data_IF_049812118975
#
_entry.id   IF_049812118975
#
_cell.length_a   1.000
_cell.length_b   1.000
_cell.length_c   1.000
_cell.angle_alpha   90.00
_cell.angle_beta   90.00
_cell.angle_gamma   90.00
#
_symmetry.space_group_name_H-M   'P 1'
#
loop_
_entity.id
_entity.type
_entity.pdbx_description
1 polymer ?
#
# COMPACT_ATOMS: atom_id res chain seq x y z
N UNK A 1 -30.34 -25.33 -1.14
CA UNK A 1 -28.41 -24.87 -0.76
C UNK A 1 -28.30 -23.70 -0.36
N UNK A 2 -28.15 -23.53 0.90
CA UNK A 2 -27.60 -22.77 2.09
C UNK A 2 -26.78 -21.88 1.26
N UNK A 3 -26.36 -20.67 0.67
CA UNK A 3 -25.13 -20.15 0.67
C UNK A 3 -24.73 -19.43 1.43
N UNK A 4 -23.11 -20.53 1.58
CA UNK A 4 -22.63 -19.68 2.79
C UNK A 4 -21.99 -18.48 2.23
N UNK A 5 -22.79 -17.83 2.96
CA UNK A 5 -22.12 -16.12 2.55
C UNK A 5 -20.57 -15.86 3.15
N UNK A 6 -19.54 -15.93 3.11
CA UNK A 6 -18.88 -15.90 3.58
C UNK A 6 -17.97 -14.44 3.19
N UNK A 7 -17.82 -13.30 3.97
CA UNK A 7 -18.53 -12.35 4.21
C UNK A 7 -16.80 -11.66 4.68
N UNK A 8 -16.16 -12.58 5.76
CA UNK A 8 -14.68 -12.50 5.64
C UNK A 8 -13.82 -12.99 5.45
N UNK A 9 -12.71 -13.36 4.35
CA UNK A 9 -11.63 -13.90 3.93
C UNK A 9 -10.13 -13.68 4.82
N UNK A 10 -9.68 -13.96 6.06
CA UNK A 10 -8.12 -13.87 5.70
C UNK A 10 -7.85 -15.47 5.70
N UNK A 11 -6.69 -15.22 4.49
CA UNK A 11 -5.58 -16.57 4.29
C UNK A 11 -4.25 -16.11 4.68
N UNK A 12 -4.42 -17.24 5.59
CA UNK A 12 -2.71 -17.18 5.67
C UNK A 12 -2.03 -18.35 5.61
N UNK A 13 -1.36 -18.37 4.34
CA UNK A 13 -0.56 -19.48 3.73
C UNK A 13 1.38 -19.63 4.67
N UNK A 14 0.68 -21.04 4.70
CA UNK A 14 1.91 -21.67 5.10
C UNK A 14 3.01 -23.07 4.79
N UNK A 15 3.52 -22.38 3.78
CA UNK A 15 3.98 -23.47 2.77
C UNK A 15 4.67 -24.46 3.86
N UNK A 16 5.40 -25.77 3.01
CA UNK A 16 6.64 -26.20 3.69
C UNK A 16 7.67 -25.33 3.12
N UNK A 17 8.83 -26.23 3.51
CA UNK A 17 10.02 -26.21 3.40
C UNK A 17 10.72 -25.59 1.81
N UNK A 18 11.03 -24.99 1.44
CA UNK A 18 11.41 -23.96 -0.15
C UNK A 18 10.08 -24.19 -0.74
N UNK A 19 8.81 -23.56 -1.35
CA UNK A 19 8.44 -24.39 -2.45
C UNK A 19 9.05 -23.15 -3.90
N UNK A 20 8.99 -24.02 -4.95
CA UNK A 20 9.78 -23.66 -6.14
C UNK A 20 9.63 -22.48 -7.15
N UNK A 21 8.64 -21.23 -6.69
CA UNK A 21 8.12 -20.37 -7.66
C UNK A 21 7.47 -19.39 -6.75
N UNK A 22 7.37 -18.30 -7.23
CA UNK A 22 6.51 -17.43 -6.20
C UNK A 22 5.15 -17.48 -5.93
N UNK A 23 4.90 -17.56 -5.25
CA UNK A 23 3.31 -18.18 -4.76
C UNK A 23 2.28 -17.02 -4.31
N UNK A 24 2.96 -15.79 -3.80
CA UNK A 24 2.21 -14.73 -3.77
C UNK A 24 1.27 -14.34 -5.22
N UNK A 25 1.47 -14.49 -6.62
CA UNK A 25 0.24 -14.14 -7.45
C UNK A 25 -0.45 -15.71 -7.29
N UNK A 26 -0.13 -16.58 -7.60
CA UNK A 26 -1.46 -17.64 -7.14
C UNK A 26 -1.95 -17.64 -5.68
N UNK A 27 -1.54 -17.13 -4.70
CA UNK A 27 -2.29 -16.45 -3.68
C UNK A 27 -3.74 -15.72 -4.21
N UNK A 28 -3.41 -14.51 -4.77
CA UNK A 28 -4.19 -13.68 -5.63
C UNK A 28 -5.23 -14.52 -6.44
N UNK A 29 -4.25 -15.29 -7.45
CA UNK A 29 -5.58 -15.77 -8.27
C UNK A 29 -6.27 -16.74 -7.56
N UNK A 30 -6.04 -17.63 -6.31
CA UNK A 30 -6.74 -18.47 -5.32
C UNK A 30 -7.79 -17.57 -4.86
N UNK A 31 -7.50 -16.69 -4.57
CA UNK A 31 -8.77 -15.67 -3.56
C UNK A 31 -9.71 -14.71 -4.79
N UNK A 32 -9.17 -14.57 -5.77
CA UNK A 32 -10.02 -14.43 -7.10
C UNK A 32 -10.87 -15.54 -7.53
N UNK A 33 -10.42 -17.20 -7.69
CA UNK A 33 -11.20 -17.80 -8.17
C UNK A 33 -11.98 -18.24 -6.99
N UNK A 34 -12.20 -18.50 -6.04
CA UNK A 34 -12.65 -18.96 -4.62
C UNK A 34 -13.31 -18.35 -3.99
N UNK A 35 -13.66 -17.07 -4.06
CA UNK A 35 -13.91 -16.09 -3.20
C UNK A 35 -15.37 -15.36 -4.06
N UNK A 36 -16.32 -15.27 -3.42
CA UNK A 36 -17.84 -14.65 -3.63
C UNK A 36 -17.54 -12.68 -4.42
N UNK A 37 -17.20 -12.71 -5.18
CA UNK A 37 -17.36 -11.06 -5.61
C UNK A 37 -18.10 -9.82 -5.03
N UNK A 38 -19.08 -10.72 -4.36
CA UNK A 38 -20.63 -9.72 -4.24
C UNK A 38 -20.82 -9.78 -2.31
N UNK A 39 -19.60 -10.63 -1.96
CA UNK A 39 -19.92 -10.89 -0.44
C UNK A 39 -18.81 -10.48 0.11
N UNK A 40 -17.38 -10.75 -0.26
CA UNK A 40 -16.27 -10.17 0.05
C UNK A 40 -15.82 -9.18 0.18
N UNK A 41 -16.02 -8.64 1.87
CA UNK A 41 -15.54 -7.45 2.35
C UNK A 41 -14.44 -7.02 3.08
N UNK A 42 -13.61 -8.28 3.30
CA UNK A 42 -12.08 -8.36 3.93
C UNK A 42 -11.35 -9.49 3.42
N UNK A 43 -10.31 -8.97 2.48
CA UNK A 43 -9.13 -9.96 1.86
C UNK A 43 -7.95 -9.25 2.35
N UNK A 44 -7.13 -10.23 3.20
CA UNK A 44 -5.81 -9.93 3.97
C UNK A 44 -5.24 -11.38 3.46
N UNK A 45 -4.14 -10.98 2.52
CA UNK A 45 -3.03 -12.20 2.00
C UNK A 45 -1.98 -11.81 2.45
N UNK A 46 -1.44 -12.78 3.31
CA UNK A 46 0.03 -12.58 3.72
C UNK A 46 0.85 -13.72 3.58
N UNK A 47 2.21 -13.66 3.47
CA UNK A 47 3.43 -14.62 3.21
C UNK A 47 4.01 -14.58 4.75
N UNK A 48 4.25 -15.89 5.33
CA UNK A 48 4.61 -15.98 6.96
C UNK A 48 6.11 -16.48 6.45
N UNK A 49 6.79 -17.02 5.57
CA UNK A 49 7.51 -17.69 4.99
C UNK A 49 9.19 -17.37 5.60
N UNK A 50 9.11 -16.25 4.87
CA UNK A 50 10.21 -15.39 3.98
C UNK A 50 10.61 -14.61 5.69
N UNK A 51 10.20 -14.58 7.04
CA UNK A 51 10.94 -14.13 7.93
C UNK A 51 12.00 -14.71 8.46
N UNK A 52 11.99 -15.78 8.01
CA UNK A 52 12.82 -17.61 8.84
C UNK A 52 14.15 -16.95 7.48
N UNK A 53 14.09 -17.33 6.18
CA UNK A 53 15.14 -17.24 5.42
C UNK A 53 16.23 -17.13 5.19
N UNK A 54 16.08 -15.56 5.97
CA UNK A 54 16.86 -14.49 5.64
C UNK A 54 17.98 -14.34 6.81
N UNK A 55 17.86 -15.65 7.54
CA UNK A 55 19.28 -15.76 8.50
C UNK A 55 20.46 -16.49 7.72
N UNK A 56 20.04 -17.29 6.24
CA UNK A 56 21.46 -17.70 5.74
C UNK A 56 21.78 -17.43 4.85
N UNK A 57 22.41 -15.85 4.71
CA UNK A 57 23.47 -15.48 3.71
C UNK A 57 23.30 -15.74 2.21
N UNK A 58 22.48 -16.06 2.19
CA UNK A 58 21.90 -16.33 0.22
C UNK A 58 20.97 -15.54 -0.67
N UNK A 59 21.71 -14.09 -0.96
CA UNK A 59 21.23 -13.16 -1.90
C UNK A 59 21.03 -13.50 -3.22
N UNK A 60 21.53 -15.01 -3.27
CA UNK A 60 21.40 -14.93 -4.80
C UNK A 60 20.61 -14.40 -5.63
N UNK A 61 20.43 -13.96 -6.16
CA UNK A 61 19.37 -13.75 -8.23
C UNK A 61 17.89 -14.26 -7.83
N UNK A 62 17.59 -14.49 -6.99
CA UNK A 62 15.74 -14.48 -7.16
C UNK A 62 15.35 -13.37 -7.89
N UNK A 63 15.03 -13.70 -9.06
CA UNK A 63 14.22 -12.96 -10.31
C UNK A 63 13.34 -12.12 -9.26
N UNK A 64 13.60 -11.15 -8.75
CA UNK A 64 13.18 -9.89 -8.27
C UNK A 64 12.23 -8.87 -8.68
N UNK A 65 12.23 -9.44 -10.32
CA UNK A 65 11.30 -8.84 -11.34
C UNK A 65 9.84 -8.79 -11.69
N UNK A 66 9.75 -10.23 -11.00
CA UNK A 66 8.43 -10.59 -11.33
C UNK A 66 7.01 -9.28 -10.61
N UNK A 67 6.76 -8.46 -11.09
CA UNK A 67 5.71 -7.48 -10.40
C UNK A 67 4.41 -8.38 -10.32
N UNK A 68 3.72 -8.13 -9.15
CA UNK A 68 2.55 -9.03 -8.87
C UNK A 68 1.14 -8.32 -9.27
N UNK A 69 0.31 -8.87 -10.07
CA UNK A 69 -1.22 -8.52 -11.04
C UNK A 69 -1.88 -8.64 -9.68
N UNK A 70 -2.41 -7.04 -9.80
CA UNK A 70 -3.90 -7.19 -8.78
C UNK A 70 -4.94 -6.99 -9.73
N UNK A 71 -4.95 -7.13 -10.70
CA UNK A 71 -6.43 -6.77 -12.40
C UNK A 71 -7.41 -7.85 -11.33
N UNK A 72 -6.72 -9.10 -11.24
CA UNK A 72 -8.10 -10.49 -10.50
C UNK A 72 -9.15 -9.75 -9.41
N UNK A 73 -8.53 -9.01 -8.64
CA UNK A 73 -9.01 -9.08 -7.45
C UNK A 73 -10.12 -7.37 -7.75
N UNK A 74 -9.94 -6.73 -8.48
CA UNK A 74 -11.37 -5.27 -9.24
C UNK A 74 -12.55 -5.90 -9.65
N UNK A 75 -12.73 -7.62 -9.49
CA UNK A 75 -14.02 -7.95 -9.43
C UNK A 75 -14.87 -8.03 -7.82
N UNK A 76 -14.36 -7.32 -6.58
CA UNK A 76 -14.89 -7.79 -5.13
C UNK A 76 -15.25 -6.56 -5.43
N UNK A 77 -16.36 -6.10 -5.42
CA UNK A 77 -17.06 -4.60 -5.44
C UNK A 77 -17.57 -4.19 -3.79
N UNK A 78 -17.84 -4.84 -2.88
CA UNK A 78 -17.55 -5.01 -1.46
C UNK A 78 -16.85 -5.14 -0.38
N UNK A 79 -15.08 -4.89 -0.75
CA UNK A 79 -14.01 -4.88 -0.25
C UNK A 79 -14.31 -3.27 0.35
N UNK A 80 -14.18 -3.46 1.72
CA UNK A 80 -13.64 -2.40 2.62
C UNK A 80 -12.19 -2.88 3.26
N UNK A 81 -11.90 -3.95 3.41
CA UNK A 81 -10.17 -4.13 4.08
C UNK A 81 -9.61 -5.04 2.84
N UNK A 82 -8.30 -3.96 2.32
CA UNK A 82 -7.56 -5.20 1.42
C UNK A 82 -6.00 -4.71 1.31
N UNK A 83 -5.50 -5.93 2.22
CA UNK A 83 -4.10 -6.45 2.87
C UNK A 83 -3.63 -6.98 1.90
N UNK A 84 -2.29 -6.46 1.23
CA UNK A 84 -1.33 -7.67 0.42
C UNK A 84 0.30 -7.64 1.05
N UNK A 85 0.53 -8.30 1.71
CA UNK A 85 1.85 -8.54 2.38
C UNK A 85 2.54 -9.48 2.29
N UNK A 86 3.31 -9.02 0.78
CA UNK A 86 3.90 -9.80 0.50
C UNK A 86 5.42 -9.31 0.30
N UNK A 87 6.48 -10.49 -0.02
CA UNK A 87 7.92 -10.11 -0.14
C UNK A 87 8.15 -9.56 -1.13
N UNK A 88 7.59 -9.81 -2.59
CA UNK A 88 7.63 -9.46 -3.88
C UNK A 88 6.92 -7.80 -4.13
N UNK A 89 7.61 -6.84 -4.53
CA UNK A 89 6.76 -5.69 -4.44
C UNK A 89 5.75 -5.46 -5.62
N UNK A 90 4.76 -4.72 -4.79
CA UNK A 90 3.94 -4.71 -5.91
C UNK A 90 3.33 -3.42 -6.61
N UNK A 91 3.50 -3.54 -8.45
CA UNK A 91 3.70 -2.57 -8.76
C UNK A 91 2.52 -1.91 -9.44
N UNK A 92 2.27 -0.90 -8.19
CA UNK A 92 0.74 -0.24 -8.91
C UNK A 92 0.81 0.81 -9.67
N UNK A 93 0.27 1.12 -10.80
CA UNK A 93 0.14 1.86 -12.43
C UNK A 93 -1.18 2.57 -11.98
N UNK A 94 -0.87 4.15 -12.81
CA UNK A 94 -2.27 4.85 -12.91
C UNK A 94 -3.49 4.78 -13.24
N UNK A 95 -3.15 3.09 -14.01
CA UNK A 95 -4.67 2.64 -14.39
C UNK A 95 -5.14 1.61 -13.02
N UNK A 96 -4.30 1.41 -12.62
CA UNK A 96 -5.17 0.21 -11.51
C UNK A 96 -5.42 1.06 -10.11
N UNK A 97 -4.51 2.49 -10.32
CA UNK A 97 -5.46 3.24 -9.34
C UNK A 97 -6.80 3.65 -9.08
N UNK A 98 -7.11 3.81 -10.90
CA UNK A 98 -8.47 4.26 -11.19
C UNK A 98 -9.44 3.53 -11.12
N UNK A 99 -8.60 1.62 -11.18
CA UNK A 99 -9.82 0.57 -11.00
C UNK A 99 -10.09 0.66 -9.59
N UNK A 100 -8.77 0.87 -8.88
CA UNK A 100 -9.29 0.85 -7.31
C UNK A 100 -10.41 1.58 -6.61
N UNK A 101 -10.37 3.08 -7.44
CA UNK A 101 -11.53 4.12 -6.98
C UNK A 101 -12.98 3.42 -7.28
N UNK A 102 -12.78 2.95 -8.69
CA UNK A 102 -13.64 2.49 -9.22
C UNK A 102 -14.91 1.56 -8.73
N UNK A 103 -13.90 0.48 -8.24
CA UNK A 103 -14.47 -1.17 -8.06
C UNK A 103 -14.36 -1.18 -6.06
N UNK A 104 -13.81 -0.04 -5.52
CA UNK A 104 -13.58 -0.43 -4.10
C UNK A 104 -14.07 0.74 -3.51
N UNK A 105 -15.07 2.05 -3.93
CA UNK A 105 -15.42 3.06 -3.23
C UNK A 105 -15.54 2.74 -1.93
N UNK A 106 -15.98 1.77 -1.19
CA UNK A 106 -16.25 1.61 -0.10
C UNK A 106 -15.33 1.05 0.79
N UNK A 107 -13.95 1.06 0.44
CA UNK A 107 -12.53 0.66 1.28
C UNK A 107 -12.36 1.57 2.02
N UNK A 108 -11.88 1.23 3.39
CA UNK A 108 -11.62 1.60 4.76
C UNK A 108 -10.18 2.03 4.94
N UNK A 109 -9.44 0.28 4.23
CA UNK A 109 -7.76 -0.06 4.64
C UNK A 109 -8.07 -0.56 3.21
N UNK A 110 -6.48 -0.03 2.89
CA UNK A 110 -5.84 -0.45 1.63
C UNK A 110 -4.79 -0.55 1.86
N UNK A 111 -3.68 -1.81 2.12
CA UNK A 111 -2.67 -1.80 1.88
C UNK A 111 -1.86 -2.44 0.87
N UNK A 112 -1.01 -2.13 0.18
CA UNK A 112 -0.39 -2.71 -1.50
C UNK A 112 0.85 -2.29 -1.13
N UNK A 113 1.66 -1.74 0.05
CA UNK A 113 3.06 -1.89 0.46
C UNK A 113 3.82 -3.44 0.39
N UNK A 114 4.42 -4.04 -0.67
CA UNK A 114 5.35 -5.03 0.23
C UNK A 114 6.48 -4.83 1.44
N UNK A 115 6.98 -5.98 1.78
CA UNK A 115 7.57 -5.61 2.84
C UNK A 115 8.87 -5.71 2.12
N UNK A 116 9.66 -4.90 1.31
CA UNK A 116 10.90 -5.39 0.31
C UNK A 116 10.53 -3.83 -0.75
N UNK A 117 11.74 -3.33 -0.63
CA UNK A 117 11.92 -2.39 -1.57
C UNK A 117 11.64 -2.64 -3.09
N UNK A 118 10.95 -2.03 -3.93
CA UNK A 118 11.16 -2.19 -5.77
C UNK A 118 12.47 -1.72 -6.20
N UNK A 119 13.06 -2.28 -6.85
CA UNK A 119 14.25 -1.57 -7.46
C UNK A 119 13.60 -0.79 -8.67
N UNK A 120 13.01 -1.20 -9.18
CA UNK A 120 11.91 -0.05 -10.16
C UNK A 120 11.37 1.46 -9.27
N UNK A 121 11.63 2.80 -9.91
CA UNK A 121 10.55 3.59 -9.87
C UNK A 121 9.32 3.40 -9.70
N UNK A 122 8.41 3.72 -8.80
CA UNK A 122 6.99 3.93 -8.75
C UNK A 122 6.70 4.57 -9.90
N UNK A 123 5.53 3.76 -10.50
CA UNK A 123 4.55 4.44 -11.27
C UNK A 123 3.78 5.59 -11.24
N UNK A 124 3.39 5.92 -9.92
CA UNK A 124 2.49 7.03 -9.48
C UNK A 124 3.06 7.90 -8.54
N UNK A 125 2.28 8.59 -8.46
CA UNK A 125 2.92 9.92 -7.80
C UNK A 125 2.08 10.58 -6.94
N UNK A 126 2.38 11.82 -6.36
CA UNK A 126 1.17 12.85 -5.92
C UNK A 126 -0.65 12.76 -6.23
N UNK A 127 -0.42 12.68 -7.38
CA UNK A 127 -1.65 13.48 -8.27
C UNK A 127 -2.49 12.17 -8.13
N UNK A 128 -2.21 11.20 -8.66
CA UNK A 128 -2.70 9.98 -8.28
C UNK A 128 -3.23 9.27 -6.95
N UNK A 129 -2.43 9.57 -6.15
CA UNK A 129 -2.82 9.68 -4.66
C UNK A 129 -4.12 10.32 -4.25
N UNK A 130 -3.79 11.66 -4.50
CA UNK A 130 -5.11 12.34 -4.70
C UNK A 130 -6.17 12.07 -5.08
N UNK A 131 -6.08 11.42 -6.57
CA UNK A 131 -7.58 10.50 -7.60
C UNK A 131 -7.71 9.49 -6.69
N UNK A 132 -7.36 8.98 -5.89
CA UNK A 132 -7.30 7.85 -4.89
C UNK A 132 -8.19 8.24 -3.78
N UNK A 133 -7.89 9.08 -2.80
CA UNK A 133 -8.49 9.88 -2.13
C UNK A 133 -9.50 10.35 -2.65
N UNK A 134 -10.03 11.12 -3.64
CA UNK A 134 -11.52 11.52 -3.99
C UNK A 134 -12.34 10.12 -4.67
N UNK A 135 -11.95 9.09 -5.28
CA UNK A 135 -12.89 8.07 -4.68
C UNK A 135 -13.16 7.21 -4.31
N UNK A 136 -12.17 7.20 -2.96
CA UNK A 136 -12.37 5.91 -1.62
C UNK A 136 -12.82 7.32 -0.43
N UNK A 137 -13.70 7.79 -0.74
CA UNK A 137 -14.06 8.41 0.65
C UNK A 137 -13.92 8.38 1.92
N UNK A 138 -14.00 7.03 2.00
CA UNK A 138 -14.15 6.37 3.65
C UNK A 138 -12.70 5.85 3.82
N UNK A 139 -11.67 5.59 2.90
CA UNK A 139 -9.99 5.01 3.09
C UNK A 139 -9.82 6.27 4.73
N UNK A 140 -9.18 4.94 4.85
CA UNK A 140 -8.95 5.48 6.65
C UNK A 140 -7.42 5.28 6.50
N UNK A 141 -6.76 4.31 6.57
CA UNK A 141 -5.31 3.62 6.07
C UNK A 141 -4.93 3.27 4.92
N UNK A 142 -3.90 3.59 4.59
CA UNK A 142 -3.37 3.58 3.56
C UNK A 142 -1.95 3.09 3.95
N UNK A 143 -1.63 2.25 3.22
CA UNK A 143 -0.35 1.65 2.97
C UNK A 143 -0.13 1.33 1.48
N UNK A 144 0.87 2.53 0.87
CA UNK A 144 1.19 2.56 -0.76
C UNK A 144 2.26 3.08 -1.09
N UNK A 145 3.32 2.85 -2.04
CA UNK A 145 4.57 3.42 -2.16
C UNK A 145 4.25 3.98 -3.95
N UNK A 146 4.04 5.47 -3.68
CA UNK A 146 4.02 6.46 -4.90
C UNK A 146 5.08 7.45 -5.04
N UNK A 147 5.15 8.20 -5.77
CA UNK A 147 6.64 9.32 -5.70
C UNK A 147 6.46 10.46 -5.38
N UNK A 148 6.85 10.87 -4.76
CA UNK A 148 6.23 12.72 -3.88
C UNK A 148 7.73 13.34 -4.41
N UNK A 149 8.97 12.63 -4.75
CA UNK A 149 9.97 13.67 -5.46
C UNK A 149 9.57 14.79 -6.02
N UNK A 150 8.44 14.75 -6.85
CA UNK A 150 8.27 16.16 -7.67
C UNK A 150 7.20 16.60 -7.18
N UNK A 151 6.90 16.82 -5.41
CA UNK A 151 5.99 17.65 -4.92
C UNK A 151 6.44 19.07 -4.99
N UNK A 152 5.83 20.27 -5.11
CA UNK A 152 5.72 21.34 -5.73
C UNK A 152 4.99 21.96 -4.76
N UNK A 153 5.72 23.26 -4.08
CA UNK A 153 4.95 24.42 -3.47
C UNK A 153 3.71 24.77 -3.82
N UNK A 154 2.48 24.42 -3.29
CA UNK A 154 1.80 24.82 -4.62
C UNK A 154 1.04 26.04 -3.82
N UNK A 155 1.15 27.12 -4.80
CA UNK A 155 0.85 28.32 -4.23
C UNK A 155 -0.60 28.73 -4.47
N UNK A 156 -1.54 27.73 -4.93
CA UNK A 156 -2.64 27.80 -5.71
C UNK A 156 -3.98 27.27 -4.48
N UNK A 157 -5.11 27.87 -4.39
CA UNK A 157 -5.94 27.66 -3.36
C UNK A 157 -6.38 26.20 -3.47
N UNK A 158 -6.06 24.91 -2.64
CA UNK A 158 -6.41 23.81 -2.92
C UNK A 158 -8.09 23.17 -2.47
N UNK A 159 -8.92 23.40 -3.72
CA UNK A 159 -9.77 22.51 -3.29
C UNK A 159 -9.65 21.24 -2.33
N UNK A 160 -10.39 21.62 -0.92
CA UNK A 160 -10.36 20.68 -0.20
C UNK A 160 -10.80 19.17 -0.74
N UNK A 161 -9.98 18.04 -0.64
CA UNK A 161 -10.40 16.74 -1.07
C UNK A 161 -11.30 16.44 0.16
N UNK A 162 -12.28 16.13 0.35
CA UNK A 162 -13.01 15.54 1.67
C UNK A 162 -12.42 14.20 1.73
N UNK A 163 -11.59 13.80 2.19
CA UNK A 163 -11.47 12.25 2.56
C UNK A 163 -11.45 12.21 4.09
N UNK A 164 -11.13 10.73 4.68
CA UNK A 164 -11.37 9.68 5.69
C UNK A 164 -9.63 9.85 6.13
N UNK A 165 -8.75 10.01 5.60
CA UNK A 165 -7.47 9.29 5.92
C UNK A 165 -7.00 9.94 7.18
N UNK A 166 -6.36 9.14 8.05
CA UNK A 166 -5.63 8.69 9.37
C UNK A 166 -4.43 7.93 9.71
N UNK A 167 -4.28 7.02 8.87
CA UNK A 167 -2.82 6.65 8.71
C UNK A 167 -2.47 6.28 6.97
N UNK A 168 -1.19 6.98 7.06
CA UNK A 168 -0.24 7.01 5.62
C UNK A 168 0.71 6.50 5.75
N UNK A 169 0.89 4.67 5.27
CA UNK A 169 2.36 4.42 5.33
C UNK A 169 2.95 4.30 4.06
N UNK A 170 4.00 5.42 3.70
CA UNK A 170 4.43 5.42 2.10
C UNK A 170 5.61 4.79 1.99
N UNK A 171 6.20 3.60 2.85
CA UNK A 171 7.22 2.36 2.64
C UNK A 171 8.55 3.45 1.86
N UNK A 172 8.97 3.00 0.84
CA UNK A 172 10.19 3.50 0.32
C UNK A 172 9.51 4.62 -1.18
N UNK A 173 8.49 4.90 -1.15
CA UNK A 173 8.23 6.51 -1.69
C UNK A 173 9.18 7.33 -1.65
N UNK A 174 9.78 7.76 -2.79
CA UNK A 174 10.67 8.60 -3.50
C UNK A 174 10.58 9.93 -2.82
N UNK A 175 11.29 10.45 -2.21
CA UNK A 175 11.17 12.01 -1.35
C UNK A 175 12.38 13.00 -1.96
N UNK A 176 12.43 14.21 -2.68
CA UNK A 176 13.62 14.89 -2.04
C UNK A 176 13.40 16.20 -0.74
N UNK A 177 12.16 16.59 -0.88
CA UNK A 177 12.15 17.92 0.16
C UNK A 177 10.73 17.05 1.64
N UNK A 178 11.43 16.66 2.92
CA UNK A 178 10.80 16.51 3.55
C UNK A 178 9.49 17.83 3.97
N UNK A 179 10.14 19.04 4.18
CA UNK A 179 8.93 20.46 4.27
C UNK A 179 8.04 20.32 3.23
N UNK A 180 8.05 20.17 2.10
CA UNK A 180 7.32 20.46 0.37
C UNK A 180 6.31 19.36 0.66
N UNK A 181 6.95 18.02 1.36
CA UNK A 181 5.71 17.02 1.64
C UNK A 181 4.69 16.85 2.61
N UNK A 182 5.55 17.24 3.52
CA UNK A 182 4.70 17.86 5.09
C UNK A 182 3.82 18.93 4.47
N UNK A 183 4.15 20.02 3.99
CA UNK A 183 2.81 20.98 3.40
C UNK A 183 2.31 20.23 2.90
N UNK A 184 2.46 19.30 1.31
CA UNK A 184 1.46 19.15 0.70
C UNK A 184 0.40 18.20 1.04
N UNK A 185 0.79 16.86 2.45
CA UNK A 185 -0.23 16.30 3.11
C UNK A 185 -0.79 17.17 4.24
N UNK A 186 -0.62 18.18 4.94
CA UNK A 186 -1.19 18.81 5.60
C UNK A 186 -2.32 19.92 4.83
N UNK A 187 -2.14 20.13 3.43
CA UNK A 187 -3.34 20.86 2.86
C UNK A 187 -4.48 19.61 2.33
N UNK A 188 -4.14 18.35 2.04
CA UNK A 188 -5.08 17.40 1.38
C UNK A 188 -5.28 16.45 2.29
N UNK A 189 -5.17 16.18 3.25
CA UNK A 189 -4.97 15.04 4.23
C UNK A 189 -5.56 15.82 5.38
N UNK A 190 -6.63 16.36 6.16
CA UNK A 190 -6.64 17.07 7.42
C UNK A 190 -6.74 16.20 8.47
N UNK A 191 -7.28 15.15 8.23
CA UNK A 191 -7.57 14.37 9.37
C UNK A 191 -6.48 13.14 9.48
N UNK A 192 -5.33 13.26 8.78
CA UNK A 192 -3.81 12.48 8.99
C UNK A 192 -3.40 12.61 10.45
N UNK A 193 -3.42 11.55 10.72
CA UNK A 193 -2.99 11.43 12.12
C UNK A 193 -1.26 10.55 12.64
N UNK A 194 -1.55 10.04 11.74
CA UNK A 194 -0.36 8.97 11.40
C UNK A 194 0.61 9.16 10.71
N UNK A 195 1.81 9.33 10.13
CA UNK A 195 2.91 9.23 8.69
C UNK A 195 3.40 8.48 9.53
N UNK A 196 3.76 7.27 8.62
CA UNK A 196 4.67 6.43 8.60
C UNK A 196 5.56 6.30 7.81
N UNK A 197 6.75 5.22 7.88
CA UNK A 197 7.88 4.83 6.91
C UNK A 197 8.09 3.31 7.48
N UNK A 198 7.07 2.76 8.17
CA UNK A 198 7.31 1.39 8.77
C UNK A 198 7.95 0.73 7.66
N UNK A 199 9.26 -0.12 7.46
CA UNK A 199 9.97 -0.96 7.18
C UNK A 199 9.74 -1.78 8.27
N UNK A 200 9.87 -3.06 8.08
CA UNK A 200 10.70 -3.93 9.77
C UNK A 200 12.10 -3.57 9.78
N UNK A 201 12.56 -3.37 10.92
CA UNK A 201 13.97 -2.92 11.57
C UNK A 201 15.05 -3.29 10.40
N UNK A 202 15.11 -4.39 9.72
CA UNK A 202 16.38 -5.20 9.55
C UNK A 202 16.59 -4.83 8.00
N UNK A 203 15.67 -3.87 7.11
CA UNK A 203 16.08 -3.41 5.73
C UNK A 203 17.11 -2.69 6.17
N UNK A 204 18.10 -2.44 4.88
CA UNK A 204 19.12 -1.56 4.96
C UNK A 204 19.03 -0.12 4.65
N UNK A 205 18.98 1.02 5.38
CA UNK A 205 18.47 2.24 5.42
C UNK A 205 18.88 3.21 3.77
N UNK A 206 17.48 2.81 3.17
CA UNK A 206 17.96 3.52 2.05
C UNK A 206 17.59 5.32 2.00
N UNK A 207 17.95 5.72 1.22
CA UNK A 207 18.32 7.14 0.76
C UNK A 207 17.56 8.20 1.28
N UNK A 208 15.57 7.60 1.01
CA UNK A 208 14.77 8.27 1.15
C UNK A 208 14.69 7.92 2.97
N UNK A 209 14.85 7.20 3.64
CA UNK A 209 14.63 6.38 4.96
C UNK A 209 14.92 7.73 6.21
N UNK A 210 16.17 8.66 5.90
CA UNK A 210 16.18 9.26 6.69
C UNK A 210 15.46 10.84 6.12
N UNK A 211 14.93 10.67 4.94
CA UNK A 211 14.11 12.07 4.66
C UNK A 211 13.06 12.24 5.50
N UNK A 212 12.14 10.89 5.08
CA UNK A 212 11.01 10.27 5.67
C UNK A 212 11.01 10.47 7.54
N UNK A 213 12.19 9.91 8.43
CA UNK A 213 12.24 10.42 9.42
C UNK A 213 12.08 11.56 9.41
N UNK A 214 13.12 12.64 9.30
CA UNK A 214 12.59 14.08 8.96
C UNK A 214 11.19 14.62 8.93
N UNK A 215 10.31 14.25 7.93
CA UNK A 215 9.00 14.44 7.56
C UNK A 215 8.12 14.02 8.18
N UNK A 216 8.55 12.52 8.89
CA UNK A 216 7.54 12.19 10.54
C UNK A 216 7.65 13.19 11.44
N UNK A 217 9.05 13.49 12.01
CA UNK A 217 9.44 14.15 12.75
C UNK A 217 7.96 15.83 13.16
N UNK A 218 9.21 16.08 11.53
CA UNK A 218 7.74 17.40 11.27
C UNK A 218 6.64 17.39 11.30
N UNK A 219 5.70 16.26 11.15
CA UNK A 219 4.32 16.09 11.22
C UNK A 219 4.41 15.84 12.56
N UNK A 220 4.47 15.16 13.65
CA UNK A 220 4.78 15.06 15.05
C UNK A 220 4.35 16.59 15.84
N UNK A 221 5.40 17.18 15.27
CA UNK A 221 5.42 18.66 15.76
C UNK A 221 4.15 19.39 14.91
N UNK A 222 3.67 19.02 14.26
CA UNK A 222 2.22 20.21 13.80
C UNK A 222 1.19 18.97 15.13
N UNK A 223 1.22 17.84 14.38
CA UNK A 223 0.02 17.17 15.62
C UNK A 223 -0.07 17.92 16.91
N UNK A 224 1.24 18.15 17.24
CA UNK A 224 0.86 18.92 18.80
C UNK A 224 0.83 19.85 19.04
N UNK A 225 0.43 20.70 18.11
CA UNK A 225 0.32 22.12 17.95
C UNK A 225 -1.10 22.21 17.46
N UNK A 226 -1.75 21.54 16.82
CA UNK A 226 -3.06 21.57 17.07
C UNK A 226 -4.45 21.84 18.36
#
# INVERSE_FOLDING_TARGET
VRDNIIEKVRCYCRFGSDPPFPIEQQLIDVAAMHCNPLTLSHLILSDLHLRRSMEVGGLLEMDLDEELDISSLFKFINIQQLALRFHNPISVTPNEISQIAISFPGITKLELCGDHPSFHPPQINHSHFLSLLRGCPLLKDLALVFDLSRVREEKAPVVPVANALKILNVGDSPIYSPTKVVSFLKAHTPHLISLQNARDSESIPNIFSRRWQVAEEMWQVFLDSR
#
